data_IF_989251421123
#
_entry.id   IF_989251421123
#
_cell.length_a   1.000
_cell.length_b   1.000
_cell.length_c   1.000
_cell.angle_alpha   90.00
_cell.angle_beta   90.00
_cell.angle_gamma   90.00
#
_symmetry.space_group_name_H-M   'P 1'
#
loop_
_entity.id
_entity.type
_entity.pdbx_description
1 polymer ?
#
# COMPACT_ATOMS: atom_id res chain seq x y z
N UNK A 1 -18.40 -15.02 6.97
CA UNK A 1 -17.43 -14.80 6.18
C UNK A 1 -17.51 -13.83 4.87
N UNK A 2 -16.85 -13.24 4.90
CA UNK A 2 -16.88 -11.95 3.65
C UNK A 2 -16.31 -12.55 2.33
N UNK A 3 -17.00 -11.94 1.48
CA UNK A 3 -16.32 -12.11 -0.06
C UNK A 3 -14.42 -12.37 -0.02
N UNK A 4 -14.55 -13.48 -0.92
CA UNK A 4 -12.85 -13.56 -1.28
C UNK A 4 -12.29 -12.34 -1.50
N UNK A 5 -13.02 -11.46 -1.75
CA UNK A 5 -12.21 -10.01 -2.10
C UNK A 5 -12.03 -9.31 -0.93
N UNK A 6 -13.14 -9.50 -0.16
CA UNK A 6 -12.83 -8.85 0.99
C UNK A 6 -11.58 -9.15 2.36
N UNK A 7 -12.01 -10.54 2.26
CA UNK A 7 -10.57 -11.78 3.25
C UNK A 7 -9.64 -11.24 2.31
N UNK A 8 -9.22 -10.81 1.15
CA UNK A 8 -8.24 -10.52 0.59
C UNK A 8 -7.91 -9.08 1.20
N UNK A 9 -8.50 -8.11 0.99
CA UNK A 9 -8.22 -6.70 1.64
C UNK A 9 -8.04 -6.87 2.95
N UNK A 10 -8.40 -7.86 3.85
CA UNK A 10 -8.46 -7.79 5.45
C UNK A 10 -7.00 -8.06 5.97
N UNK A 11 -6.44 -9.21 4.92
CA UNK A 11 -4.76 -9.99 4.80
C UNK A 11 -4.11 -8.83 4.32
N UNK A 12 -4.22 -8.18 3.82
CA UNK A 12 -3.74 -6.91 2.80
C UNK A 12 -3.05 -6.29 4.39
N UNK A 13 -4.42 -5.90 4.82
CA UNK A 13 -3.95 -4.44 5.66
C UNK A 13 -3.24 -5.16 6.68
N UNK A 14 -3.41 -6.17 7.38
CA UNK A 14 -3.25 -6.78 8.38
C UNK A 14 -1.43 -6.72 8.02
N UNK A 15 -0.99 -7.48 7.09
CA UNK A 15 0.39 -7.33 6.44
C UNK A 15 0.99 -6.20 6.42
N UNK A 16 0.13 -5.24 6.00
CA UNK A 16 1.11 -3.37 5.68
C UNK A 16 0.87 -3.20 6.82
N UNK A 17 0.46 -2.99 8.09
CA UNK A 17 0.99 -2.27 9.36
C UNK A 17 1.83 -2.30 10.14
N UNK A 18 2.75 -3.87 10.07
CA UNK A 18 4.20 -4.43 10.45
C UNK A 18 5.09 -3.81 9.84
N UNK A 19 4.51 -3.80 7.71
CA UNK A 19 5.59 -3.39 6.84
C UNK A 19 5.95 -2.18 7.19
N UNK A 20 4.40 -1.12 6.75
CA UNK A 20 4.62 0.13 7.10
C UNK A 20 5.38 0.94 8.68
N UNK A 21 5.52 0.40 9.68
CA UNK A 21 5.36 1.08 10.72
C UNK A 21 7.21 0.19 11.01
N UNK A 22 7.79 -0.98 10.88
CA UNK A 22 8.83 -1.75 10.67
C UNK A 22 9.77 -1.68 9.42
N UNK A 23 9.59 -1.68 8.34
CA UNK A 23 10.26 -0.90 6.95
C UNK A 23 9.86 0.35 6.39
N UNK A 24 8.49 0.96 6.09
CA UNK A 24 9.02 2.26 5.63
C UNK A 24 8.53 2.98 6.04
N UNK A 25 8.58 3.45 7.32
CA UNK A 25 8.95 4.28 8.00
C UNK A 25 10.37 4.65 8.14
N UNK A 26 11.28 3.98 8.09
CA UNK A 26 12.40 4.19 7.92
C UNK A 26 12.73 5.29 6.77
N UNK A 27 11.94 5.32 5.85
CA UNK A 27 12.10 6.50 4.73
C UNK A 27 12.18 7.51 5.47
N UNK A 28 11.56 7.56 6.01
CA UNK A 28 10.85 8.92 6.90
C UNK A 28 11.96 9.31 8.31
N UNK A 29 12.15 8.28 9.10
CA UNK A 29 12.85 8.72 10.12
C UNK A 29 14.12 8.75 10.02
N UNK A 30 14.90 9.47 10.58
CA UNK A 30 16.28 9.99 10.97
C UNK A 30 16.78 8.51 11.63
N UNK A 31 17.93 8.12 10.61
CA UNK A 31 18.87 6.80 11.48
C UNK A 31 19.26 6.92 12.67
N UNK A 32 19.40 7.73 13.39
CA UNK A 32 19.50 7.79 14.88
C UNK A 32 18.22 7.82 15.70
N UNK A 33 17.30 8.07 15.22
CA UNK A 33 15.88 7.75 15.66
C UNK A 33 15.39 6.16 15.34
N UNK A 34 15.57 5.42 14.52
CA UNK A 34 15.35 3.95 14.23
C UNK A 34 15.46 3.13 15.17
N UNK A 35 14.17 1.79 15.81
CA UNK A 35 14.83 1.27 16.64
C UNK A 35 15.65 -0.04 15.99
N UNK A 36 16.55 -0.59 16.39
CA UNK A 36 17.19 -1.41 16.41
C UNK A 36 16.87 -2.56 15.52
N UNK A 37 15.42 -2.81 15.80
CA UNK A 37 14.70 -4.18 14.56
C UNK A 37 14.75 -3.35 13.36
N UNK A 38 14.17 -1.90 13.04
CA UNK A 38 13.85 -1.71 11.86
C UNK A 38 15.09 -1.24 11.21
N UNK A 39 16.34 -0.96 11.90
CA UNK A 39 17.56 -0.67 10.83
C UNK A 39 18.10 -2.25 10.54
N UNK A 40 17.94 -3.50 11.37
CA UNK A 40 18.41 -4.33 10.60
C UNK A 40 17.52 -5.19 9.95
N UNK A 41 15.90 -4.98 9.96
CA UNK A 41 15.02 -5.40 8.03
C UNK A 41 15.38 -4.43 7.65
N UNK A 42 15.41 -3.33 7.85
CA UNK A 42 15.93 -2.06 6.56
C UNK A 42 17.64 -2.67 5.91
N UNK A 43 18.46 -2.87 7.18
CA UNK A 43 18.99 -2.86 5.94
C UNK A 43 19.20 -4.60 4.67
N UNK A 44 18.40 -5.46 5.75
CA UNK A 44 18.78 -6.68 5.28
C UNK A 44 17.42 -6.45 4.19
N UNK A 45 16.64 -5.82 3.70
CA UNK A 45 15.25 -5.43 2.77
C UNK A 45 16.53 -4.93 1.37
N UNK A 46 17.30 -3.61 1.55
CA UNK A 46 17.80 -3.22 1.05
C UNK A 46 18.76 -3.67 0.76
N UNK A 47 19.81 -4.58 1.03
CA UNK A 47 20.77 -5.07 0.60
C UNK A 47 20.03 -6.47 -0.23
N UNK A 48 19.28 -7.10 0.35
CA UNK A 48 18.89 -8.68 -0.34
C UNK A 48 17.99 -8.23 -1.85
N UNK A 49 17.13 -7.22 -1.91
CA UNK A 49 16.84 -6.96 -3.12
C UNK A 49 17.50 -5.82 -3.72
N UNK A 50 18.59 -5.12 -3.69
CA UNK A 50 19.22 -3.59 -4.07
C UNK A 50 18.52 -3.31 -4.42
N UNK A 51 17.18 -2.65 -2.98
CA UNK A 51 16.67 -1.40 -3.23
C UNK A 51 17.08 -0.78 -2.56
N UNK A 52 17.65 0.31 -4.31
CA UNK A 52 18.15 1.67 -4.33
C UNK A 52 17.14 2.96 -4.02
N UNK A 53 16.06 2.84 -3.91
CA UNK A 53 15.13 3.75 -3.55
C UNK A 53 15.04 3.86 -1.89
N UNK A 54 15.23 2.75 -1.40
CA UNK A 54 15.89 3.05 0.49
C UNK A 54 17.49 3.29 0.94
N UNK A 55 18.09 3.52 -0.46
CA UNK A 55 19.52 3.78 -0.16
C UNK A 55 19.71 5.36 -0.63
N UNK A 56 18.63 5.88 -1.40
CA UNK A 56 19.42 7.18 -1.43
C UNK A 56 17.44 7.89 -2.02
N UNK A 57 17.24 7.50 -0.59
CA UNK A 57 15.82 8.07 0.08
C UNK A 57 15.29 9.73 -0.58
N UNK A 58 14.93 9.90 -1.59
CA UNK A 58 14.71 11.59 -2.37
C UNK A 58 13.77 11.46 -1.36
N UNK A 59 13.29 12.98 -1.53
CA UNK A 59 12.22 13.75 -1.07
C UNK A 59 10.80 13.28 -1.35
N UNK A 60 10.27 13.13 -2.24
CA UNK A 60 9.36 12.59 -2.67
C UNK A 60 8.92 11.59 -2.05
N UNK A 61 9.87 10.31 -2.14
CA UNK A 61 9.61 9.00 -1.56
C UNK A 61 9.49 9.30 0.22
N UNK A 62 10.21 10.41 0.66
CA UNK A 62 9.92 10.42 2.33
C UNK A 62 8.73 10.78 2.55
N UNK A 63 8.04 12.04 1.67
CA UNK A 63 6.37 12.50 1.64
C UNK A 63 5.51 11.57 1.23
N UNK A 64 5.51 10.70 0.61
CA UNK A 64 4.74 9.60 0.22
C UNK A 64 4.52 8.62 1.45
N UNK A 65 5.95 8.11 2.16
CA UNK A 65 5.66 7.49 3.35
C UNK A 65 5.17 8.48 4.70
N UNK A 66 5.45 9.51 4.50
CA UNK A 66 4.94 10.66 5.95
C UNK A 66 3.44 10.25 5.64
N UNK A 67 2.94 10.62 4.24
CA UNK A 67 1.49 10.66 3.84
C UNK A 67 1.09 9.39 4.31
N UNK A 68 1.67 8.20 4.41
CA UNK A 68 0.95 6.65 4.46
C UNK A 68 0.92 6.65 6.01
N UNK A 69 2.12 7.21 6.54
CA UNK A 69 2.17 7.31 8.16
C UNK A 69 1.08 8.03 8.95
N UNK A 70 0.63 8.80 8.73
CA UNK A 70 0.19 10.33 9.05
C UNK A 70 -1.40 9.64 8.56
N UNK A 71 -2.20 9.42 6.82
CA UNK A 71 -3.02 9.15 6.52
C UNK A 71 -3.70 7.61 6.02
N UNK A 72 -2.98 6.92 5.57
CA UNK A 72 -3.32 5.43 5.45
C UNK A 72 -2.86 4.53 6.41
N UNK A 73 -1.85 4.40 7.35
CA UNK A 73 -2.02 3.69 7.95
C UNK A 73 -3.09 3.97 9.56
N UNK A 74 -3.63 4.83 9.76
CA UNK A 74 -4.91 4.70 10.31
C UNK A 74 -5.88 4.39 9.65
N UNK A 75 -6.39 4.52 8.23
CA UNK A 75 -7.30 3.43 7.58
C UNK A 75 -6.88 2.24 7.67
N UNK A 76 -5.84 1.57 7.74
CA UNK A 76 -5.23 0.52 7.92
C UNK A 76 -6.00 -0.02 8.70
N UNK A 77 -5.77 0.40 10.25
CA UNK A 77 -5.98 0.15 11.31
C UNK A 77 -7.82 0.29 11.42
N UNK A 78 -8.50 0.77 11.05
CA UNK A 78 -10.01 1.63 10.88
C UNK A 78 -10.45 0.64 9.82
N UNK A 79 -10.12 -0.14 9.06
CA UNK A 79 -10.62 -1.15 7.92
C UNK A 79 -10.09 -2.27 8.57
N UNK A 80 -9.63 -2.71 9.47
CA UNK A 80 -9.16 -4.03 10.02
C UNK A 80 -10.30 -4.34 11.58
N UNK A 81 -10.49 -3.34 11.80
CA UNK A 81 -11.38 -2.83 13.10
C UNK A 81 -12.44 -2.80 12.91
N UNK A 82 -12.75 -2.18 11.51
CA UNK A 82 -14.73 -2.37 11.17
C UNK A 82 -14.77 -3.84 10.14
N UNK A 83 -13.66 -4.06 9.52
CA UNK A 83 -14.27 -5.82 9.35
C UNK A 83 -14.35 -7.05 10.39
N UNK A 84 -13.18 -7.03 11.66
CA UNK A 84 -13.46 -7.46 12.34
C UNK A 84 -14.73 -7.97 13.48
N UNK A 85 -14.59 -5.92 13.88
CA UNK A 85 -15.13 -6.16 15.61
C UNK A 85 -16.99 -6.13 14.47
N UNK A 86 -17.40 -6.46 13.52
CA UNK A 86 -19.02 -6.03 13.04
C UNK A 86 -19.60 -6.94 12.88
N UNK A 87 -20.36 -7.08 14.30
CA UNK A 87 -21.45 -8.06 14.31
C UNK A 87 -22.44 -8.61 12.99
N UNK A 88 -22.03 -9.77 12.44
CA UNK A 88 -22.78 -10.60 11.77
C UNK A 88 -22.94 -9.75 10.09
N UNK A 89 -22.14 -9.18 10.02
CA UNK A 89 -22.12 -8.10 8.45
C UNK A 89 -21.27 -8.94 7.76
N UNK A 90 -21.11 -9.40 6.55
CA UNK A 90 -20.08 -9.53 5.58
C UNK A 90 -19.90 -8.24 4.77
N UNK A 91 -18.07 -8.39 4.96
CA UNK A 91 -17.84 -7.28 4.58
C UNK A 91 -17.70 -5.43 4.95
N UNK A 92 -16.75 -4.64 4.55
CA UNK A 92 -16.86 -4.11 4.92
C UNK A 92 -18.50 -2.95 4.92
N UNK A 93 -18.11 -2.12 5.74
CA UNK A 93 -19.05 -1.11 5.72
C UNK A 93 -19.56 -0.09 4.44
N UNK A 94 -20.42 0.58 4.38
CA UNK A 94 -20.69 1.08 3.18
C UNK A 94 -19.98 2.24 3.23
N UNK A 95 -20.32 2.76 4.51
CA UNK A 95 -19.35 4.13 4.84
C UNK A 95 -17.88 4.05 4.50
N UNK A 96 -17.34 3.03 4.33
CA UNK A 96 -16.25 2.54 4.70
C UNK A 96 -15.46 2.71 2.75
N UNK A 97 -16.76 2.45 1.88
CA UNK A 97 -15.97 1.82 0.19
C UNK A 97 -15.90 3.53 -0.33
N UNK A 98 -15.92 4.60 -0.03
CA UNK A 98 -15.28 6.03 -0.79
C UNK A 98 -13.88 5.52 0.04
N UNK A 99 -13.92 5.71 1.03
CA UNK A 99 -12.45 5.65 1.90
C UNK A 99 -11.48 5.13 0.97
N UNK A 100 -11.85 3.37 1.19
CA UNK A 100 -11.31 2.54 1.15
C UNK A 100 -10.57 2.76 -0.96
N UNK A 101 -11.65 3.37 -1.41
CA UNK A 101 -11.71 3.61 -3.20
C UNK A 101 -10.19 5.09 -3.04
N UNK A 102 -10.58 5.91 -2.06
CA UNK A 102 -9.61 6.75 -2.37
C UNK A 102 -8.16 6.76 -1.73
N UNK A 103 -7.77 5.73 -1.12
CA UNK A 103 -7.16 4.78 -0.34
C UNK A 103 -6.40 3.99 -1.25
N UNK A 104 -7.03 2.91 -2.20
CA UNK A 104 -6.66 2.48 -3.20
C UNK A 104 -5.95 3.34 -3.92
N UNK A 105 -7.00 4.48 -4.95
CA UNK A 105 -6.34 5.13 -6.29
C UNK A 105 -4.93 5.56 -5.23
N UNK A 106 -4.55 6.40 -3.70
CA UNK A 106 -3.43 6.88 -3.18
C UNK A 106 -2.28 5.84 -3.00
N UNK A 107 -2.41 4.66 -2.94
CA UNK A 107 -1.55 3.36 -2.74
C UNK A 107 -1.16 3.01 -4.41
N UNK A 108 -1.70 2.61 -4.88
CA UNK A 108 -1.68 2.19 -6.52
C UNK A 108 -1.16 3.24 -6.98
N UNK A 109 -1.12 4.97 -6.24
CA UNK A 109 -0.34 6.06 -7.53
C UNK A 109 1.05 5.90 -6.92
N UNK A 110 1.09 6.26 -5.58
CA UNK A 110 2.26 6.79 -5.27
C UNK A 110 3.21 5.31 -5.98
N UNK A 111 2.93 3.80 -5.25
CA UNK A 111 3.92 1.93 -5.59
C UNK A 111 3.94 2.70 -7.47
N UNK A 112 2.78 3.41 -8.16
CA UNK A 112 3.31 3.34 -9.15
C UNK A 112 4.20 4.50 -9.79
N UNK A 113 4.33 5.44 -9.13
CA UNK A 113 5.62 6.06 -9.28
C UNK A 113 7.07 5.63 -8.87
N UNK A 114 6.53 5.15 -8.01
CA UNK A 114 8.15 3.94 -7.59
C UNK A 114 8.78 3.13 -8.57
N UNK A 115 7.47 2.14 -9.21
CA UNK A 115 7.62 1.42 -10.38
C UNK A 115 8.19 1.70 -11.64
N UNK A 116 7.70 3.22 -12.16
CA UNK A 116 8.06 4.27 -13.16
C UNK A 116 9.84 4.65 -12.88
N UNK A 117 9.78 4.88 -11.15
CA UNK A 117 11.73 5.49 -11.11
C UNK A 117 12.32 4.01 -11.20
N UNK A 118 11.88 2.91 -10.85
CA UNK A 118 12.44 1.91 -11.15
C UNK A 118 13.43 1.85 -12.79
N UNK A 119 11.95 1.81 -13.13
CA UNK A 119 12.26 1.46 -14.88
C UNK A 119 13.29 2.44 -15.20
N UNK A 120 13.01 3.83 -14.61
CA UNK A 120 14.02 4.98 -15.53
C UNK A 120 15.37 5.22 -14.47
N UNK A 121 15.15 4.60 -13.41
CA UNK A 121 16.67 4.85 -12.79
C UNK A 121 17.68 3.45 -12.66
N UNK A 122 17.45 2.58 -12.51
CA UNK A 122 17.86 1.33 -12.27
C UNK A 122 19.53 1.20 -12.61
N UNK A 123 19.79 1.87 -14.27
CA UNK A 123 20.75 1.44 -14.33
C UNK A 123 21.53 2.57 -13.83
N UNK A 124 21.30 4.11 -13.41
CA UNK A 124 22.31 5.03 -13.08
C UNK A 124 22.54 4.22 -11.47
N UNK A 125 21.56 3.40 -10.81
CA UNK A 125 21.15 3.08 -9.01
C UNK A 125 22.24 1.49 -9.25
N UNK A 126 23.14 1.32 -10.54
CA UNK A 126 23.96 0.00 -10.50
C UNK A 126 22.95 -1.39 -11.30
N UNK A 127 22.32 -1.44 -11.40
CA UNK A 127 21.36 -2.14 -12.05
C UNK A 127 21.34 -2.32 -13.83
N UNK A 128 22.11 -3.08 -13.73
CA UNK A 128 22.51 -2.78 -15.77
C UNK A 128 21.32 -3.61 -16.05
N UNK A 129 20.75 -2.85 -17.12
CA UNK A 129 19.76 -3.98 -18.17
C UNK A 129 18.17 -4.56 -17.03
N UNK A 130 17.72 -5.95 -17.87
CA UNK A 130 17.01 -6.43 -17.08
C UNK A 130 16.98 -7.50 -16.67
N UNK A 131 17.88 -7.71 -15.87
CA UNK A 131 18.75 -8.70 -15.12
C UNK A 131 17.99 -9.29 -13.60
N UNK A 132 18.30 -9.92 -12.95
CA UNK A 132 17.18 -11.15 -11.94
C UNK A 132 17.19 -9.64 -11.35
N UNK A 133 18.06 -8.52 -10.75
CA UNK A 133 17.92 -7.84 -9.63
C UNK A 133 16.58 -6.70 -10.07
N UNK A 134 16.90 -6.39 -11.07
CA UNK A 134 15.49 -5.47 -11.93
C UNK A 134 14.36 -6.01 -11.77
N UNK A 135 14.25 -7.72 -11.98
CA UNK A 135 12.66 -8.38 -12.02
C UNK A 135 12.38 -8.59 -10.45
N UNK A 136 13.46 -8.58 -9.69
CA UNK A 136 12.95 -9.39 -8.69
C UNK A 136 12.54 -7.35 -7.49
N UNK A 137 13.31 -6.60 -8.15
CA UNK A 137 12.81 -5.08 -7.38
C UNK A 137 11.38 -4.65 -8.09
N UNK A 138 11.02 -5.03 -9.45
CA UNK A 138 10.21 -4.86 -9.79
C UNK A 138 8.72 -6.08 -9.33
N UNK A 139 9.18 -6.86 -8.98
CA UNK A 139 8.20 -7.63 -8.57
C UNK A 139 8.07 -7.65 -7.38
N UNK A 140 8.64 -7.25 -6.50
CA UNK A 140 8.87 -6.55 -5.07
C UNK A 140 7.14 -5.40 -5.06
N UNK A 141 7.32 -4.49 -5.82
CA UNK A 141 6.27 -3.04 -5.67
C UNK A 141 5.47 -3.41 -6.83
N UNK A 142 5.35 -4.54 -7.39
CA UNK A 142 4.23 -4.97 -8.02
C UNK A 142 2.82 -5.14 -7.33
N UNK A 143 3.12 -5.97 -6.92
CA UNK A 143 1.74 -6.62 -6.14
C UNK A 143 1.26 -5.61 -4.97
N UNK A 144 1.82 -4.65 -4.99
CA UNK A 144 1.66 -3.18 -3.74
C UNK A 144 1.26 -2.01 -4.38
N UNK A 145 1.39 -2.28 -5.86
CA UNK A 145 0.45 -2.15 -7.23
C UNK A 145 -0.99 -2.09 -7.36
N UNK A 146 -1.09 -3.38 -7.85
CA UNK A 146 -2.33 -4.52 -8.42
C UNK A 146 -3.47 -4.16 -7.71
N UNK A 147 -2.68 -4.91 -6.11
CA UNK A 147 -3.86 -4.89 -5.02
C UNK A 147 -4.63 -3.66 -5.02
N UNK A 148 -4.09 -2.59 -4.37
CA UNK A 148 -4.54 -1.25 -4.07
C UNK A 148 -5.29 -0.80 -5.64
N UNK A 149 -4.39 -1.11 -6.21
CA UNK A 149 -5.45 -0.77 -7.88
C UNK A 149 -6.92 -1.58 -7.85
N UNK A 150 -7.06 -2.61 -7.93
CA UNK A 150 -8.04 -3.39 -7.92
C UNK A 150 -9.26 -3.05 -6.90
N UNK A 151 -8.65 -2.80 -5.55
CA UNK A 151 -9.25 -2.48 -4.40
C UNK A 151 -10.17 -0.98 -4.91
N UNK A 152 -9.07 0.39 -5.15
CA UNK A 152 -10.27 1.15 -6.18
C UNK A 152 -10.78 1.01 -6.30
N UNK A 153 -10.98 0.39 -7.39
CA UNK A 153 -12.03 0.49 -8.56
C UNK A 153 -13.26 -0.99 -7.95
N UNK A 154 -12.78 -1.34 -7.51
CA UNK A 154 -14.03 -2.46 -6.45
C UNK A 154 -15.06 -1.53 -6.16
N UNK A 155 -14.11 -0.68 -4.82
CA UNK A 155 -14.91 0.21 -4.43
C UNK A 155 -15.84 1.03 -4.42
N UNK A 156 -15.39 1.60 -5.82
CA UNK A 156 -15.71 2.53 -6.70
C UNK A 156 -17.11 1.93 -7.15
N UNK A 157 -16.66 0.90 -7.65
CA UNK A 157 -18.25 0.19 -8.42
C UNK A 157 -19.20 -0.28 -7.88
N UNK A 158 -18.73 -0.53 -6.56
CA UNK A 158 -19.48 -0.79 -5.05
C UNK A 158 -20.52 0.44 -4.24
N UNK A 159 -19.92 1.93 -4.65
CA UNK A 159 -20.08 2.74 -4.60
C UNK A 159 -21.23 3.06 -5.63
N UNK A 160 -21.21 3.40 -6.68
CA UNK A 160 -21.83 3.29 -7.80
C UNK A 160 -22.55 2.58 -7.84
N UNK A 161 -23.36 1.17 -7.47
CA UNK A 161 -23.85 0.51 -7.44
C UNK A 161 -25.36 0.83 -6.09
N UNK A 162 -24.58 1.24 -5.62
CA UNK A 162 -25.50 1.59 -3.92
C UNK A 162 -26.08 3.02 -4.62
N UNK A 163 -25.62 4.05 -5.51
CA UNK A 163 -25.94 4.96 -5.55
C UNK A 163 -27.09 5.03 -6.77
N UNK A 164 -27.12 3.97 -7.62
CA UNK A 164 -28.11 3.89 -8.56
C UNK A 164 -29.45 3.28 -7.55
N UNK A 165 -28.98 2.28 -7.11
CA UNK A 165 -30.20 1.55 -6.19
C UNK A 165 -30.84 2.38 -5.49
N UNK A 166 -30.41 3.49 -4.48
CA UNK A 166 -31.12 4.45 -3.97
C UNK A 166 -31.72 5.38 -4.99
N UNK A 167 -31.57 5.75 -6.12
CA UNK A 167 -32.23 6.32 -7.28
C UNK A 167 -33.61 5.50 -7.53
N UNK A 168 -33.33 4.11 -7.84
CA UNK A 168 -34.57 3.75 -8.79
C UNK A 168 -35.33 3.48 -7.25
N UNK A 169 -35.35 3.26 -5.96
CA UNK A 169 -36.39 3.38 -4.71
C UNK A 169 -37.03 4.79 -4.68
N UNK A 170 -36.36 5.93 -5.20
CA UNK A 170 -37.11 7.03 -4.84
C UNK A 170 -37.50 7.42 -5.93
N UNK A 171 -37.74 7.09 -7.06
CA UNK A 171 -38.97 6.60 -8.14
C UNK A 171 -40.04 6.23 -7.78
#
# INVERSE_FOLDING_TARGET
>A
MGSITDNVYFYYFLIHIPITLLMDSNYAIPENYRLTIQQKLYEFHINKNKDFLGLNVELWMKSFVLFELIFQLPIFIYAIYDYYFKNDKIGYSKKLWPILSIYGFNASFTTLICIIYIIFKSEENGIVGFEFEFWNLLGLYTPTFILPAYMMFDFMNRCMRELNDTKVKDQ
#
